data_IF_107341685534
#
_entry.id   IF_107341685534
#
_cell.length_a   1.000
_cell.length_b   1.000
_cell.length_c   1.000
_cell.angle_alpha   90.00
_cell.angle_beta   90.00
_cell.angle_gamma   90.00
#
_symmetry.space_group_name_H-M   'P 1'
#
loop_
_entity.id
_entity.type
_entity.pdbx_description
1 polymer ?
#
# COMPACT_ATOMS: atom_id res chain seq x y z
N UNK A 1 -29.27 19.29 39.80
CA UNK A 1 -30.56 20.17 39.06
C UNK A 1 -30.01 20.90 38.02
N UNK A 2 -30.29 20.46 36.74
CA UNK A 2 -30.33 21.01 35.32
C UNK A 2 -30.72 20.17 34.36
N UNK A 3 -32.48 19.94 33.88
CA UNK A 3 -33.01 18.87 32.90
C UNK A 3 -32.36 20.10 31.74
N UNK A 4 -31.54 19.19 30.88
CA UNK A 4 -31.94 19.55 29.69
C UNK A 4 -32.98 18.44 28.74
N UNK A 5 -34.17 19.13 28.09
CA UNK A 5 -35.21 18.83 27.16
C UNK A 5 -34.68 17.87 25.51
N UNK A 6 -35.30 16.97 25.96
CA UNK A 6 -35.28 16.17 24.17
C UNK A 6 -35.94 17.04 23.25
N UNK A 7 -35.35 16.78 21.86
CA UNK A 7 -36.17 17.79 21.16
C UNK A 7 -35.95 16.92 19.67
N UNK A 8 -36.56 16.03 19.05
CA UNK A 8 -36.54 15.32 18.14
C UNK A 8 -37.48 15.97 16.54
N UNK A 9 -37.25 16.62 16.05
CA UNK A 9 -37.77 17.41 14.81
C UNK A 9 -38.42 16.38 13.79
N UNK A 10 -39.90 16.60 13.74
CA UNK A 10 -40.74 15.68 12.71
C UNK A 10 -40.09 15.80 11.10
N UNK A 11 -40.45 14.40 10.42
CA UNK A 11 -40.88 14.07 9.12
C UNK A 11 -42.27 14.65 8.67
N UNK A 12 -41.96 15.19 7.54
CA UNK A 12 -43.17 14.98 6.66
C UNK A 12 -43.40 13.88 5.94
N UNK A 13 -44.90 13.60 5.83
CA UNK A 13 -44.98 12.31 4.66
C UNK A 13 -45.56 13.14 3.37
N UNK A 14 -46.15 12.42 2.56
CA UNK A 14 -46.77 12.23 1.20
C UNK A 14 -46.64 13.71 0.43
N UNK A 15 -45.88 12.95 -1.11
CA UNK A 15 -47.35 13.00 -1.96
C UNK A 15 -47.14 12.41 -3.47
N UNK A 16 -48.08 11.49 -3.46
CA UNK A 16 -48.59 10.87 -4.93
C UNK A 16 -48.67 11.34 -5.92
N UNK A 17 -48.12 11.45 -7.47
CA UNK A 17 -48.88 11.45 -8.63
C UNK A 17 -47.37 11.01 -9.53
N UNK A 18 -47.82 10.24 -10.28
CA UNK A 18 -49.18 9.90 -10.98
C UNK A 18 -49.65 10.77 -12.54
N UNK A 19 -49.00 9.95 -13.48
CA UNK A 19 -48.87 10.25 -15.06
C UNK A 19 -48.62 8.78 -15.88
N UNK A 20 -48.89 8.41 -16.14
CA UNK A 20 -49.08 7.23 -16.94
C UNK A 20 -48.42 7.50 -18.24
N UNK A 21 -47.39 6.98 -19.53
CA UNK A 21 -46.78 6.79 -20.35
C UNK A 21 -47.52 7.18 -21.85
N UNK A 22 -47.06 8.16 -22.44
CA UNK A 22 -47.39 9.14 -23.39
C UNK A 22 -47.47 7.82 -24.80
N UNK A 23 -48.08 7.09 -25.08
CA UNK A 23 -47.70 6.17 -26.83
C UNK A 23 -47.67 7.27 -27.83
N UNK A 24 -46.35 6.55 -28.46
CA UNK A 24 -45.97 7.03 -30.03
C UNK A 24 -46.05 5.85 -30.82
N UNK A 25 -46.04 5.93 -32.00
CA UNK A 25 -46.61 4.74 -32.49
C UNK A 25 -44.84 3.93 -32.91
N UNK A 26 -45.73 2.91 -33.64
CA UNK A 26 -44.95 1.64 -34.31
C UNK A 26 -44.29 1.97 -35.60
N UNK A 27 -43.44 2.28 -36.21
CA UNK A 27 -42.86 2.22 -37.40
C UNK A 27 -42.43 0.52 -37.63
N UNK A 28 -42.48 -0.21 -38.51
CA UNK A 28 -41.82 -1.37 -38.79
C UNK A 28 -41.18 -0.80 -40.10
N UNK A 29 -39.97 -1.45 -40.55
CA UNK A 29 -39.12 -2.10 -41.59
C UNK A 29 -37.73 -2.26 -41.11
N UNK A 30 -37.46 -3.30 -41.37
CA UNK A 30 -36.51 -3.89 -42.04
C UNK A 30 -35.18 -3.58 -42.27
N UNK A 31 -34.11 -3.80 -41.93
CA UNK A 31 -32.56 -3.48 -42.36
C UNK A 31 -31.62 -4.02 -41.99
N UNK A 32 -30.71 -5.32 -42.17
CA UNK A 32 -29.85 -6.17 -41.83
C UNK A 32 -28.50 -5.60 -41.29
N UNK A 33 -28.02 -6.57 -40.91
CA UNK A 33 -26.65 -6.71 -40.88
C UNK A 33 -25.64 -5.78 -40.13
N UNK A 34 -25.53 -5.61 -38.28
CA UNK A 34 -24.76 -5.05 -37.71
C UNK A 34 -23.59 -6.40 -36.57
N UNK A 35 -23.06 -6.41 -37.62
CA UNK A 35 -21.46 -7.10 -38.16
C UNK A 35 -21.12 -6.43 -36.08
N UNK A 36 -20.98 -7.74 -35.35
CA UNK A 36 -20.13 -7.27 -34.46
C UNK A 36 -18.82 -6.56 -34.17
N UNK A 37 -18.55 -5.26 -33.95
CA UNK A 37 -16.93 -5.04 -33.51
C UNK A 37 -17.55 -4.56 -32.14
N UNK A 38 -16.88 -5.40 -31.36
CA UNK A 38 -16.04 -5.70 -29.75
C UNK A 38 -14.68 -4.86 -30.21
N UNK A 39 -14.91 -3.81 -29.96
CA UNK A 39 -13.55 -2.94 -29.79
C UNK A 39 -12.95 -3.65 -28.84
N UNK A 40 -12.07 -4.06 -29.15
CA UNK A 40 -10.55 -4.12 -28.15
C UNK A 40 -10.50 -3.12 -27.48
N UNK A 41 -10.73 -2.97 -25.90
CA UNK A 41 -10.60 -2.02 -25.23
C UNK A 41 -9.16 -2.38 -25.02
N UNK A 42 -8.42 -1.32 -25.13
CA UNK A 42 -6.68 -0.87 -24.80
C UNK A 42 -6.57 -1.23 -23.71
N UNK A 43 -6.31 -2.34 -22.73
CA UNK A 43 -6.38 -2.69 -20.98
C UNK A 43 -4.73 -0.96 -21.28
N UNK A 44 -5.50 -0.01 -20.52
CA UNK A 44 -4.67 0.35 -20.02
C UNK A 44 -3.58 0.01 -19.04
N UNK A 45 -2.21 0.28 -19.59
CA UNK A 45 -1.01 -0.43 -18.39
C UNK A 45 -1.27 0.40 -17.06
N UNK A 46 -1.72 -0.22 -16.07
CA UNK A 46 -2.05 -0.12 -14.42
C UNK A 46 -0.48 0.85 -14.10
N UNK A 47 0.31 1.37 -13.87
CA UNK A 47 1.60 1.74 -12.87
C UNK A 47 1.39 0.50 -11.73
N UNK A 48 2.69 0.15 -12.04
CA UNK A 48 3.30 -1.01 -10.93
C UNK A 48 3.36 0.42 -9.81
N UNK A 49 2.64 -0.30 -8.68
CA UNK A 49 3.11 0.60 -7.33
C UNK A 49 3.93 -0.64 -6.22
N UNK A 50 4.92 0.26 -5.60
CA UNK A 50 5.63 -0.58 -4.55
C UNK A 50 5.68 0.08 -3.28
N UNK A 51 5.64 -0.73 -2.28
CA UNK A 51 6.38 -0.15 -1.12
C UNK A 51 7.50 -0.74 -0.69
N UNK A 52 8.29 0.28 -0.19
CA UNK A 52 9.57 -0.15 0.25
C UNK A 52 9.31 -0.18 1.93
N UNK A 53 9.89 -1.42 2.47
CA UNK A 53 9.88 -2.19 3.45
C UNK A 53 11.29 -1.16 3.94
N UNK A 54 11.30 -0.98 5.60
CA UNK A 54 12.64 -0.65 5.84
C UNK A 54 13.76 -0.95 6.00
N UNK A 55 14.10 -2.78 5.40
CA UNK A 55 14.94 -3.48 5.32
C UNK A 55 15.37 -3.20 3.45
N UNK A 56 14.28 -3.15 2.99
CA UNK A 56 14.95 -2.35 1.54
C UNK A 56 15.53 -0.92 1.37
N UNK A 57 14.94 -0.15 2.20
CA UNK A 57 15.60 1.19 2.24
C UNK A 57 16.96 1.73 3.21
N UNK A 58 17.25 0.31 4.15
CA UNK A 58 18.85 -0.30 4.87
C UNK A 58 19.94 -0.93 3.94
N UNK A 59 19.45 -1.61 2.89
CA UNK A 59 19.74 -2.29 1.78
C UNK A 59 20.57 -1.19 1.07
N UNK A 60 19.36 -0.64 0.75
CA UNK A 60 19.95 0.73 -0.37
C UNK A 60 21.38 1.41 0.44
N UNK A 61 20.23 2.19 1.86
CA UNK A 61 21.91 3.11 2.24
C UNK A 61 23.09 2.06 2.38
N UNK A 62 23.21 1.20 3.11
CA UNK A 62 24.35 0.71 3.22
C UNK A 62 25.28 0.19 2.36
N UNK A 63 24.65 0.03 0.70
CA UNK A 63 24.63 -0.84 -0.27
C UNK A 63 25.19 -2.03 0.19
N UNK A 64 24.31 -2.74 0.61
CA UNK A 64 24.16 -4.34 0.66
C UNK A 64 23.78 -5.32 -0.62
N UNK A 65 23.59 -6.35 -0.70
CA UNK A 65 23.72 -7.44 -1.31
C UNK A 65 21.87 -6.93 -1.60
N UNK A 66 21.58 -6.98 -2.89
CA UNK A 66 20.14 -6.26 -3.06
C UNK A 66 19.53 -4.71 -3.66
N UNK A 67 20.77 -4.01 -3.45
CA UNK A 67 20.90 -2.89 -3.79
C UNK A 67 21.00 -2.49 -5.25
N UNK A 68 21.48 -3.26 -6.12
CA UNK A 68 20.74 -2.87 -7.51
C UNK A 68 19.23 -3.08 -7.94
N UNK A 69 18.75 -3.88 -7.32
CA UNK A 69 17.40 -4.03 -7.57
C UNK A 69 16.62 -2.89 -6.88
N UNK A 70 16.69 -2.71 -5.29
CA UNK A 70 15.89 -1.54 -5.11
C UNK A 70 16.59 0.03 -5.94
N UNK A 71 17.88 0.13 -6.27
CA UNK A 71 18.00 1.14 -7.44
C UNK A 71 16.98 1.11 -8.71
N UNK A 72 16.98 -0.16 -9.04
CA UNK A 72 16.43 -0.32 -10.07
C UNK A 72 15.27 0.43 -10.45
N UNK A 73 14.39 -0.31 -9.53
CA UNK A 73 13.12 0.05 -9.31
C UNK A 73 13.01 1.51 -9.35
N UNK A 74 14.02 2.42 -8.26
CA UNK A 74 14.14 4.03 -8.41
C UNK A 74 13.95 4.42 -9.68
N UNK A 75 14.65 3.64 -10.56
CA UNK A 75 15.24 4.09 -12.02
C UNK A 75 13.84 4.09 -13.14
N UNK A 76 13.39 3.21 -12.29
CA UNK A 76 12.16 2.35 -13.45
C UNK A 76 10.95 3.64 -13.45
N UNK A 77 9.84 3.35 -14.26
CA UNK A 77 8.63 4.40 -14.60
C UNK A 77 7.53 3.23 -13.48
N UNK A 78 7.88 3.40 -12.16
CA UNK A 78 6.74 2.93 -11.72
C UNK A 78 6.65 4.17 -10.18
N UNK A 79 5.55 3.59 -9.46
CA UNK A 79 5.63 4.56 -7.96
C UNK A 79 5.80 4.07 -7.10
N UNK A 80 6.48 4.80 -6.46
CA UNK A 80 7.13 3.92 -4.99
C UNK A 80 6.49 4.76 -3.97
N UNK A 81 5.79 3.92 -3.23
CA UNK A 81 5.85 4.33 -1.59
C UNK A 81 6.51 3.95 -0.10
N UNK A 82 6.29 4.88 0.57
CA UNK A 82 7.42 4.40 2.09
C UNK A 82 6.57 5.09 3.37
N UNK A 83 5.82 3.33 4.00
CA UNK A 83 5.26 4.01 4.81
C UNK A 83 5.92 4.73 6.19
N UNK A 84 5.13 5.80 6.97
CA UNK A 84 5.84 6.75 7.77
C UNK A 84 6.43 5.91 8.81
N UNK A 85 6.02 4.54 8.92
CA UNK A 85 6.73 3.69 10.32
C UNK A 85 7.95 3.35 9.40
N UNK A 86 8.26 2.75 8.48
CA UNK A 86 9.56 2.83 7.52
C UNK A 86 10.56 3.75 7.80
N UNK A 87 10.17 4.92 7.65
CA UNK A 87 10.59 6.23 7.67
C UNK A 87 11.07 6.23 9.31
N UNK A 88 10.40 5.86 10.19
CA UNK A 88 10.45 6.07 11.52
C UNK A 88 11.36 5.27 11.89
N UNK A 89 11.58 3.77 11.46
CA UNK A 89 12.37 2.48 11.71
C UNK A 89 13.80 3.04 11.44
N UNK A 90 13.66 3.61 10.17
CA UNK A 90 14.61 3.09 9.89
C UNK A 90 16.18 4.54 10.44
N UNK A 91 15.38 5.09 10.76
CA UNK A 91 16.35 6.33 11.39
C UNK A 91 16.41 6.04 12.57
N UNK A 92 15.37 5.42 13.17
CA UNK A 92 15.98 4.98 14.66
C UNK A 92 16.97 3.74 15.29
N UNK A 93 17.08 2.91 14.12
CA UNK A 93 17.80 1.83 13.77
C UNK A 93 19.51 2.81 13.89
N UNK A 94 19.33 3.38 12.81
CA UNK A 94 20.61 4.02 12.31
C UNK A 94 20.82 5.11 13.83
N UNK A 95 20.52 5.64 14.02
CA UNK A 95 20.66 6.75 15.18
C UNK A 95 21.29 5.93 16.81
N UNK A 96 20.45 5.22 16.93
CA UNK A 96 20.89 3.46 17.84
C UNK A 96 21.82 3.29 17.53
N UNK A 97 21.91 2.80 16.05
CA UNK A 97 23.63 1.39 16.13
C UNK A 97 24.63 2.52 15.45
N UNK A 98 24.34 4.06 15.25
CA UNK A 98 25.67 4.94 14.25
C UNK A 98 26.01 6.36 15.20
N UNK A 99 24.79 7.15 14.79
CA UNK A 99 24.67 8.44 15.40
C UNK A 99 23.43 9.71 14.96
N UNK A 100 23.22 10.75 15.99
CA UNK A 100 22.11 11.14 15.60
C UNK A 100 22.02 11.83 14.05
N UNK A 101 23.57 11.95 13.69
CA UNK A 101 24.16 12.89 12.39
C UNK A 101 24.07 12.04 11.32
N UNK A 102 23.93 10.67 11.73
CA UNK A 102 23.66 9.81 10.62
C UNK A 102 22.25 9.71 10.16
N UNK A 103 21.48 9.85 11.31
CA UNK A 103 19.98 9.49 11.00
C UNK A 103 19.62 10.57 10.26
N UNK A 104 19.89 11.66 10.61
CA UNK A 104 19.81 13.40 9.51
C UNK A 104 20.03 13.00 8.72
N UNK A 105 21.49 12.69 8.28
CA UNK A 105 21.67 12.13 6.88
C UNK A 105 20.85 11.44 5.97
N UNK A 106 20.01 10.23 7.06
CA UNK A 106 19.46 9.55 5.94
C UNK A 106 18.40 10.08 6.04
N UNK A 107 17.40 10.78 6.77
CA UNK A 107 16.61 11.43 6.56
C UNK A 107 16.38 12.33 5.25
N UNK A 108 17.61 13.03 5.50
CA UNK A 108 17.74 13.92 3.67
C UNK A 108 17.84 13.24 2.61
N UNK A 109 18.72 11.93 2.95
CA UNK A 109 18.94 10.97 1.97
C UNK A 109 17.41 10.41 1.13
N UNK A 110 16.62 10.09 2.02
CA UNK A 110 15.00 9.75 1.83
C UNK A 110 14.47 10.45 1.06
N UNK A 111 14.92 12.18 1.51
CA UNK A 111 13.84 13.55 0.62
C UNK A 111 14.55 13.58 -0.36
N UNK A 112 15.58 12.99 -1.39
CA UNK A 112 16.09 12.91 -2.78
C UNK A 112 15.86 11.50 -3.74
N UNK A 113 15.40 10.98 -2.61
CA UNK A 113 14.83 9.40 -3.74
C UNK A 113 13.30 9.80 -3.72
N UNK A 114 12.95 9.35 -4.93
CA UNK A 114 11.85 9.60 -6.35
C UNK A 114 10.41 8.38 -5.37
N UNK A 115 10.48 8.77 -4.11
CA UNK A 115 9.71 7.89 -3.42
C UNK A 115 8.77 8.71 -2.56
N UNK A 116 7.52 8.29 -1.98
CA UNK A 116 5.82 9.04 -1.83
C UNK A 116 5.92 8.54 -0.03
N UNK A 117 6.44 9.39 0.64
CA UNK A 117 6.21 8.68 1.92
C UNK A 117 4.35 8.75 2.18
N UNK A 118 3.97 7.30 3.13
CA UNK A 118 2.50 7.68 3.45
C UNK A 118 2.18 7.45 4.71
N UNK A 119 1.48 8.33 5.39
CA UNK A 119 1.20 8.58 6.83
C UNK A 119 -0.37 7.94 6.80
N UNK A 120 -0.35 8.07 8.78
CA UNK A 120 -1.51 7.02 8.84
C UNK A 120 -2.88 7.50 8.30
N UNK A 121 -3.48 6.42 8.34
CA UNK A 121 -5.05 6.36 7.48
C UNK A 121 -5.72 5.49 8.16
N UNK A 122 -6.98 6.18 8.36
CA UNK A 122 -8.59 5.46 8.79
C UNK A 122 -7.90 3.45 8.57
N UNK A 123 -8.32 3.57 6.94
CA UNK A 123 -7.94 1.65 6.44
C UNK A 123 -6.88 1.29 6.63
N UNK A 124 -5.79 2.27 6.70
CA UNK A 124 -4.13 1.36 7.28
C UNK A 124 -4.33 0.84 8.63
N UNK A 125 -4.69 1.93 9.46
CA UNK A 125 -4.70 1.72 10.57
C UNK A 125 -5.57 0.04 11.20
N UNK A 126 -6.90 0.28 11.08
CA UNK A 126 -7.55 -1.13 10.98
C UNK A 126 -6.99 -2.17 10.22
N UNK A 127 -6.28 -2.03 9.23
CA UNK A 127 -5.67 -3.38 8.57
C UNK A 127 -4.04 -3.74 9.19
N UNK A 128 -3.56 -2.75 10.09
CA UNK A 128 -2.70 -3.03 10.40
C UNK A 128 -3.06 -3.71 11.84
N UNK A 129 -4.02 -3.50 12.54
CA UNK A 129 -4.74 -4.32 13.54
C UNK A 129 -5.06 -5.65 13.22
N UNK A 130 -5.44 -5.72 12.23
CA UNK A 130 -5.85 -7.37 11.90
C UNK A 130 -4.52 -7.50 11.47
N UNK A 131 -3.95 -7.27 10.22
CA UNK A 131 -2.12 -8.06 10.47
C UNK A 131 -1.43 -8.37 11.67
N UNK A 132 -1.55 -7.61 12.89
CA UNK A 132 -0.84 -7.63 14.00
C UNK A 132 -1.49 -8.73 14.85
N UNK A 133 -2.66 -8.93 15.03
CA UNK A 133 -3.51 -10.14 15.41
C UNK A 133 -3.86 -11.77 14.77
N UNK A 134 -3.55 -11.40 13.46
CA UNK A 134 -3.27 -12.88 12.97
C UNK A 134 -2.30 -13.28 12.77
N UNK A 135 -1.08 -12.50 12.83
CA UNK A 135 0.24 -12.99 12.14
C UNK A 135 1.41 -12.33 12.99
N UNK A 136 2.36 -13.13 13.68
CA UNK A 136 3.42 -12.82 14.16
C UNK A 136 3.91 -11.36 13.91
N UNK A 137 3.66 -10.60 13.42
CA UNK A 137 4.78 -9.96 13.02
C UNK A 137 5.36 -8.25 14.33
N UNK A 138 6.28 -7.44 14.07
CA UNK A 138 6.23 -6.74 14.59
C UNK A 138 5.29 -5.56 14.69
N UNK A 139 5.39 -4.88 15.04
CA UNK A 139 4.52 -3.04 15.09
C UNK A 139 4.88 -2.88 14.04
N UNK A 140 5.85 -2.22 13.80
CA UNK A 140 6.29 -1.90 12.29
C UNK A 140 6.11 -2.54 11.32
N UNK A 141 6.65 -3.86 10.88
CA UNK A 141 6.01 -4.63 9.99
C UNK A 141 4.23 -4.74 9.56
N UNK A 142 3.46 -4.67 10.93
CA UNK A 142 2.22 -4.96 10.15
C UNK A 142 1.61 -3.24 9.57
N UNK A 143 2.31 -2.51 10.44
CA UNK A 143 1.86 -0.81 9.69
C UNK A 143 2.68 -0.81 8.24
N UNK A 144 3.73 -1.65 7.75
CA UNK A 144 4.29 -1.51 6.54
C UNK A 144 3.47 -2.16 5.62
N UNK A 145 3.30 -3.34 6.21
CA UNK A 145 2.06 -4.70 5.31
C UNK A 145 1.42 -4.06 5.46
N UNK A 146 0.28 -3.36 6.13
CA UNK A 146 -1.24 -2.66 6.14
C UNK A 146 -1.14 -1.81 5.35
N UNK A 147 -0.05 -0.70 5.46
CA UNK A 147 0.39 0.33 3.91
C UNK A 147 0.21 -0.54 2.61
N UNK A 148 1.14 -1.41 2.15
CA UNK A 148 1.15 -2.24 1.14
C UNK A 148 -0.16 -2.94 0.14
N UNK A 149 -0.82 -3.51 1.18
CA UNK A 149 -2.20 -3.47 0.87
C UNK A 149 -2.95 -2.73 0.85
N UNK A 150 -3.20 -2.01 1.49
CA UNK A 150 -4.35 -0.71 1.25
C UNK A 150 -4.49 0.00 -0.39
N UNK A 151 -2.50 0.20 -0.53
CA UNK A 151 -2.29 0.37 -1.96
C UNK A 151 -2.23 0.09 -3.27
N UNK A 152 -2.47 -1.25 -2.75
CA UNK A 152 -2.69 -2.46 -3.81
C UNK A 152 -1.09 -2.67 -4.38
N UNK A 153 -0.29 -2.47 -4.13
CA UNK A 153 1.15 -2.03 -3.76
C UNK A 153 1.90 -3.53 -3.70
N UNK A 154 2.88 -3.91 -4.08
CA UNK A 154 4.17 -4.62 -3.94
C UNK A 154 5.31 -4.56 -2.93
N UNK A 155 5.02 -5.20 -1.79
CA UNK A 155 6.34 -4.73 -0.56
C UNK A 155 7.85 -5.53 -1.20
N UNK A 156 8.42 -4.34 -1.27
CA UNK A 156 9.81 -5.04 -1.69
C UNK A 156 10.72 -5.17 -0.35
N UNK A 157 11.37 -6.22 0.30
CA UNK A 157 11.77 -6.07 1.63
C UNK A 157 12.89 -7.86 1.65
N UNK A 158 13.23 -7.62 2.73
CA UNK A 158 14.31 -8.52 2.93
C UNK A 158 14.56 -8.97 4.40
N UNK A 159 13.35 -8.94 4.67
CA UNK A 159 12.73 -10.03 6.00
C UNK A 159 11.79 -11.22 5.81
N UNK A 160 12.93 -11.87 6.54
CA UNK A 160 11.90 -13.57 6.58
C UNK A 160 10.65 -13.50 6.77
N UNK A 161 10.13 -12.69 7.98
CA UNK A 161 8.87 -12.35 9.03
C UNK A 161 7.73 -12.06 7.75
N UNK A 162 7.93 -11.87 6.64
CA UNK A 162 7.10 -11.50 5.83
C UNK A 162 6.55 -13.00 4.57
N UNK A 163 7.72 -13.69 4.85
CA UNK A 163 7.05 -15.13 4.36
C UNK A 163 6.07 -15.43 4.68
N UNK A 164 5.16 -15.51 6.22
CA UNK A 164 4.25 -16.01 6.73
C UNK A 164 2.72 -15.33 6.04
N UNK A 165 3.16 -14.19 5.33
CA UNK A 165 1.62 -13.22 4.73
C UNK A 165 1.81 -13.42 2.78
N UNK A 166 2.87 -14.33 2.73
CA UNK A 166 3.19 -14.55 1.16
C UNK A 166 1.66 -14.57 0.58
N UNK A 167 0.48 -15.66 1.03
CA UNK A 167 -0.79 -15.90 0.53
C UNK A 167 -1.47 -14.43 0.04
N UNK A 168 -1.15 -13.20 1.38
CA UNK A 168 -2.15 -11.93 1.79
C UNK A 168 -1.52 -10.98 1.14
N UNK A 169 -0.34 -11.27 0.71
CA UNK A 169 0.16 -9.69 -0.09
C UNK A 169 1.00 -9.89 -1.67
N UNK A 170 1.40 -8.90 -2.22
CA UNK A 170 2.35 -9.15 -3.11
C UNK A 170 3.82 -8.76 -2.67
N UNK A 171 4.95 -9.71 -2.44
CA UNK A 171 6.09 -9.65 -2.14
C UNK A 171 6.98 -10.10 -3.29
N UNK A 172 8.23 -9.03 -3.59
CA UNK A 172 9.43 -9.24 -3.16
C UNK A 172 10.68 -9.07 -2.69
N UNK A 173 11.15 -10.18 -2.40
CA UNK A 173 12.10 -10.70 -1.29
C UNK A 173 13.35 -10.00 -1.78
N UNK A 174 14.04 -9.16 -1.19
CA UNK A 174 15.54 -9.08 -1.91
C UNK A 174 16.54 -10.39 -1.32
N UNK A 175 18.00 -10.71 -2.12
CA UNK A 175 18.82 -11.88 -1.21
C UNK A 175 19.15 -11.72 0.05
N UNK A 176 18.44 -13.02 0.87
CA UNK A 176 18.62 -12.57 2.77
C UNK A 176 20.58 -12.69 2.88
N UNK A 177 20.90 -12.19 3.78
CA UNK A 177 21.80 -12.26 4.28
C UNK A 177 22.32 -13.74 4.68
N UNK A 178 23.51 -14.52 4.29
CA UNK A 178 24.07 -15.75 4.37
C UNK A 178 24.34 -16.09 5.68
N UNK A 179 23.99 -16.40 7.00
CA UNK A 179 24.36 -16.38 8.30
C UNK A 179 25.67 -17.26 7.66
N UNK A 180 26.58 -16.64 8.42
CA UNK A 180 28.24 -17.19 8.79
C UNK A 180 27.49 -18.18 10.01
N UNK A 181 27.24 -19.94 9.32
CA UNK A 181 27.61 -20.56 10.60
C UNK A 181 28.97 -20.47 10.78
N UNK A 182 29.33 -19.86 12.51
CA UNK A 182 30.39 -20.07 13.06
C UNK A 182 30.51 -21.99 13.45
N UNK A 183 31.55 -22.12 12.42
CA UNK A 183 31.88 -23.54 12.63
C UNK A 183 32.67 -23.79 14.62
N UNK A 184 32.02 -24.53 15.03
CA UNK A 184 32.10 -25.27 16.24
C UNK A 184 33.62 -25.43 16.33
N UNK A 185 34.28 -24.47 17.82
CA UNK A 185 35.84 -24.65 17.95
C UNK A 185 35.82 -26.08 18.66
N UNK A 186 35.98 -27.10 18.37
CA UNK A 186 36.67 -28.31 18.67
C UNK A 186 37.68 -28.49 19.83
#
# INVERSE_FOLDING_TARGET
>A
MSSRSSHSPKTPSLHSGGGGPARFPLNDSCGKDARTERGKMKKTKRSEVYVFDTSALLTLWNNEEGADEVERLLRSDVVIHVSFMSWMEARYRIWKNVSREASDEFARYLDLLRVKRVDVTQPILEKAVELKTTYALSVCDSWILATAIALDATLVHKDPEFEQVASTAKLIALPYKVRRTEKSKK
#
